data_IF_050053580694
#
_entry.id   IF_050053580694
#
_cell.length_a   1.000
_cell.length_b   1.000
_cell.length_c   1.000
_cell.angle_alpha   90.00
_cell.angle_beta   90.00
_cell.angle_gamma   90.00
#
_symmetry.space_group_name_H-M   'P 1'
#
loop_
_entity.id
_entity.type
_entity.pdbx_description
1 polymer ?
#
# COMPACT_ATOMS: atom_id res chain seq x y z
N UNK A 1 -16.05 16.63 -2.08
CA UNK A 1 -14.97 17.08 -3.16
C UNK A 1 -15.56 16.75 -4.33
N UNK A 2 -15.44 17.32 -5.42
CA UNK A 2 -15.93 17.16 -6.65
C UNK A 2 -15.02 16.41 -7.37
N UNK A 3 -15.18 15.28 -7.89
CA UNK A 3 -14.60 14.45 -9.32
C UNK A 3 -14.46 14.98 -10.58
N UNK A 4 -13.28 16.20 -10.62
CA UNK A 4 -13.44 16.59 -11.53
C UNK A 4 -12.34 16.53 -12.75
N UNK A 5 -11.86 15.42 -12.88
CA UNK A 5 -10.74 15.21 -13.54
C UNK A 5 -10.69 15.30 -14.81
N UNK A 6 -12.14 15.39 -15.74
CA UNK A 6 -12.26 14.95 -17.12
C UNK A 6 -12.46 16.82 -17.09
N UNK A 7 -13.07 17.43 -16.55
CA UNK A 7 -12.94 19.19 -17.10
C UNK A 7 -11.50 20.03 -17.08
N UNK A 8 -11.90 20.71 -17.53
CA UNK A 8 -10.72 21.58 -17.64
C UNK A 8 -10.77 22.70 -16.99
N UNK A 9 -9.54 23.14 -16.35
CA UNK A 9 -9.18 24.73 -15.49
C UNK A 9 -10.41 25.53 -15.81
N UNK A 10 -10.73 26.14 -17.35
CA UNK A 10 -11.52 27.18 -17.88
C UNK A 10 -12.25 26.74 -17.77
N UNK A 11 -13.19 25.58 -17.94
CA UNK A 11 -14.70 24.74 -17.48
C UNK A 11 -14.64 24.82 -16.14
N UNK A 12 -13.77 25.01 -15.34
CA UNK A 12 -13.92 24.74 -13.46
C UNK A 12 -14.33 26.40 -13.01
N UNK A 13 -13.54 27.14 -13.40
CA UNK A 13 -13.15 28.60 -13.26
C UNK A 13 -13.40 29.80 -13.78
N UNK A 14 -13.95 29.44 -15.13
CA UNK A 14 -14.11 30.46 -16.37
C UNK A 14 -12.80 31.53 -16.52
N UNK A 15 -12.05 32.08 -15.99
CA UNK A 15 -11.29 32.81 -15.45
C UNK A 15 -9.72 32.59 -15.31
N UNK A 16 -8.62 33.01 -14.83
CA UNK A 16 -7.22 32.83 -14.63
C UNK A 16 -7.11 33.11 -13.37
N UNK A 17 -8.20 34.40 -12.40
CA UNK A 17 -7.90 34.76 -11.52
C UNK A 17 -8.97 34.28 -10.27
N UNK A 18 -10.07 33.50 -10.82
CA UNK A 18 -10.68 32.75 -9.82
C UNK A 18 -10.17 31.59 -9.78
N UNK A 19 -8.81 30.86 -10.92
CA UNK A 19 -8.12 29.41 -10.42
C UNK A 19 -7.17 29.73 -9.22
N UNK A 20 -6.67 31.11 -9.55
CA UNK A 20 -5.68 31.76 -8.53
C UNK A 20 -6.38 31.84 -7.34
N UNK A 21 -7.17 32.71 -7.12
CA UNK A 21 -8.03 32.87 -5.20
C UNK A 21 -8.43 31.42 -5.17
N UNK A 22 -9.02 30.68 -5.89
CA UNK A 22 -9.51 28.73 -5.41
C UNK A 22 -8.05 28.11 -4.66
N UNK A 23 -6.72 28.34 -5.74
CA UNK A 23 -5.61 27.80 -5.48
C UNK A 23 -5.12 28.46 -3.95
N UNK A 24 -5.10 29.97 -3.96
CA UNK A 24 -4.74 30.20 -2.70
C UNK A 24 -5.93 30.15 -1.36
N UNK A 25 -7.24 30.12 -1.65
CA UNK A 25 -8.16 29.31 -0.79
C UNK A 25 -7.69 27.79 0.10
N UNK A 26 -7.34 26.90 -0.80
CA UNK A 26 -7.10 26.05 -1.04
C UNK A 26 -5.94 25.83 0.35
N UNK A 27 -4.72 26.23 -0.23
CA UNK A 27 -3.70 26.68 0.39
C UNK A 27 -3.81 27.32 2.06
N UNK A 28 -4.43 28.29 2.22
CA UNK A 28 -4.40 29.00 3.17
C UNK A 28 -5.14 28.09 4.37
N UNK A 29 -6.79 27.18 3.82
CA UNK A 29 -7.09 26.24 4.53
C UNK A 29 -6.92 25.08 4.69
N UNK A 30 -5.78 24.48 4.13
CA UNK A 30 -5.68 22.82 4.19
C UNK A 30 -3.92 22.81 4.48
N UNK A 31 -2.90 23.23 3.42
CA UNK A 31 -1.91 23.49 3.32
C UNK A 31 -1.24 23.29 5.02
N UNK A 32 -0.79 21.89 5.22
CA UNK A 32 0.26 21.16 6.35
C UNK A 32 1.31 21.04 5.84
N UNK A 33 2.57 21.32 6.73
CA UNK A 33 4.04 21.36 6.53
C UNK A 33 4.06 19.96 7.17
N UNK A 34 4.55 18.82 6.78
CA UNK A 34 4.87 17.72 7.41
C UNK A 34 6.27 18.14 7.44
N UNK A 35 7.14 18.25 9.35
CA UNK A 35 8.12 18.24 9.22
C UNK A 35 9.07 17.03 9.44
N UNK A 36 10.16 16.45 8.05
CA UNK A 36 11.29 15.69 8.32
C UNK A 36 11.52 15.51 9.36
N UNK A 37 11.45 14.54 10.67
CA UNK A 37 12.18 14.54 11.72
C UNK A 37 11.83 12.92 11.89
N UNK A 38 13.57 12.47 12.06
CA UNK A 38 14.11 11.21 12.40
C UNK A 38 13.42 10.62 13.71
N UNK A 39 12.46 11.81 14.50
CA UNK A 39 11.99 11.21 15.66
C UNK A 39 11.07 9.81 15.65
N UNK A 40 11.21 9.35 16.42
CA UNK A 40 10.47 7.54 16.44
C UNK A 40 8.82 8.34 16.29
N UNK A 41 8.16 7.44 15.39
CA UNK A 41 6.69 7.48 15.40
C UNK A 41 5.84 7.33 16.82
N UNK A 42 5.27 8.36 16.70
CA UNK A 42 4.17 7.92 18.13
C UNK A 42 3.00 6.64 17.23
N UNK A 43 3.25 5.95 17.54
CA UNK A 43 2.21 4.24 17.24
C UNK A 43 2.14 4.05 18.48
N UNK A 44 0.81 2.94 18.60
CA UNK A 44 0.82 2.21 19.06
C UNK A 44 0.79 0.66 18.47
N UNK A 45 1.03 -0.53 18.99
CA UNK A 45 1.16 -1.96 18.29
C UNK A 45 0.13 -2.80 19.00
N UNK A 46 -0.15 -4.12 18.48
CA UNK A 46 -0.82 -4.85 18.49
C UNK A 46 0.43 -5.76 19.36
N UNK A 47 0.65 -6.61 20.09
CA UNK A 47 1.43 -7.21 21.33
C UNK A 47 0.65 -8.37 21.96
N UNK A 48 1.51 -9.55 22.02
CA UNK A 48 0.72 -10.12 23.08
C UNK A 48 0.72 -9.76 24.92
N UNK A 49 -0.49 -10.07 25.62
CA UNK A 49 -0.44 -9.32 26.57
C UNK A 49 0.55 -10.18 27.25
N UNK A 50 1.18 -11.10 27.48
CA UNK A 50 2.09 -11.49 28.22
C UNK A 50 3.17 -11.90 27.21
N UNK A 51 4.08 -11.55 27.01
CA UNK A 51 5.20 -11.88 25.93
C UNK A 51 5.81 -12.73 26.58
N UNK A 52 5.97 -14.02 26.88
CA UNK A 52 6.54 -15.17 27.46
C UNK A 52 7.75 -15.16 26.47
N UNK A 53 8.62 -16.02 26.81
CA UNK A 53 9.88 -16.37 25.79
C UNK A 53 9.79 -17.54 24.76
N UNK A 54 8.47 -17.88 25.26
CA UNK A 54 7.51 -19.40 24.38
C UNK A 54 6.67 -18.64 23.56
N UNK A 55 6.09 -17.37 23.31
CA UNK A 55 5.37 -17.17 22.81
C UNK A 55 4.77 -17.03 21.28
N UNK A 56 6.23 -17.32 20.16
CA UNK A 56 6.08 -17.37 19.31
C UNK A 56 5.48 -18.72 18.54
N UNK A 57 5.68 -19.70 19.65
CA UNK A 57 5.21 -21.48 19.51
C UNK A 57 3.82 -21.26 19.70
N UNK A 58 3.18 -20.64 20.53
CA UNK A 58 2.02 -20.15 21.55
C UNK A 58 0.94 -20.44 20.04
N UNK A 59 0.32 -21.28 19.84
CA UNK A 59 -0.82 -21.83 18.93
C UNK A 59 -2.43 -20.90 19.74
N UNK A 60 -2.54 -20.87 21.13
CA UNK A 60 -3.65 -20.88 22.11
C UNK A 60 -3.13 -19.17 22.41
N UNK A 61 -2.44 -18.59 22.36
CA UNK A 61 -2.69 -16.86 22.33
C UNK A 61 -3.81 -16.14 21.57
N UNK A 62 -4.57 -16.11 23.34
CA UNK A 62 -5.60 -15.33 22.23
C UNK A 62 -6.05 -13.68 22.73
N UNK A 63 -5.37 -13.38 23.97
CA UNK A 63 -5.46 -12.15 24.59
C UNK A 63 -4.27 -11.29 24.24
N UNK A 64 -4.28 -10.09 23.84
CA UNK A 64 -2.98 -9.10 23.22
C UNK A 64 -3.15 -7.51 24.32
N UNK A 65 -2.23 -6.79 23.56
CA UNK A 65 -2.45 -5.72 24.16
C UNK A 65 -2.43 -4.77 23.38
N UNK A 66 -3.26 -3.55 23.71
CA UNK A 66 -2.49 -2.68 22.69
C UNK A 66 -1.41 -1.34 22.90
N UNK A 67 -0.52 -1.52 22.47
CA UNK A 67 0.88 -0.44 23.52
C UNK A 67 0.25 0.88 23.82
N UNK A 68 1.03 1.98 24.85
CA UNK A 68 1.02 3.17 24.37
C UNK A 68 1.64 3.63 23.60
N UNK A 69 1.08 4.97 22.86
CA UNK A 69 1.64 5.91 21.97
C UNK A 69 2.81 5.73 22.24
N UNK A 70 3.86 5.46 21.39
CA UNK A 70 5.52 5.56 21.32
C UNK A 70 6.08 4.32 22.10
N UNK A 71 5.67 3.40 22.57
CA UNK A 71 5.90 2.15 23.12
C UNK A 71 6.11 1.46 22.38
N UNK A 72 7.67 1.30 21.83
CA UNK A 72 7.92 0.01 20.61
C UNK A 72 9.23 0.15 21.40
N UNK A 73 9.79 -1.07 21.94
CA UNK A 73 11.14 -1.09 22.82
C UNK A 73 12.08 -1.11 21.79
N UNK A 74 13.15 -0.28 22.22
CA UNK A 74 14.65 -0.17 21.23
C UNK A 74 14.91 -1.33 20.63
N UNK A 75 15.14 -1.07 19.43
CA UNK A 75 15.82 -2.47 18.58
C UNK A 75 14.47 -3.54 18.17
N UNK A 76 13.76 -3.25 18.49
CA UNK A 76 12.45 -4.23 17.89
C UNK A 76 11.97 -3.76 16.74
N UNK A 77 11.26 -4.65 16.22
CA UNK A 77 10.90 -4.61 14.28
C UNK A 77 9.48 -4.64 14.90
N UNK A 78 8.76 -3.73 13.85
CA UNK A 78 7.43 -4.29 13.63
C UNK A 78 6.93 -4.43 12.43
N UNK A 79 5.14 -5.49 12.24
CA UNK A 79 5.17 -5.59 11.00
C UNK A 79 3.76 -4.73 10.96
N UNK A 80 3.58 -4.26 9.42
CA UNK A 80 2.53 -3.57 9.27
C UNK A 80 1.57 -4.65 8.61
N UNK A 81 0.46 -4.66 8.37
CA UNK A 81 -0.85 -5.28 7.73
C UNK A 81 -1.14 -4.22 7.22
N UNK A 82 -1.79 -4.65 5.31
CA UNK A 82 -2.19 -4.24 4.51
C UNK A 82 -3.95 -5.14 4.35
N UNK A 83 -4.46 -4.76 3.61
CA UNK A 83 -5.61 -5.39 3.17
C UNK A 83 -7.17 -4.46 3.45
N UNK A 84 -7.82 -5.17 2.49
CA UNK A 84 -9.28 -4.29 2.00
C UNK A 84 -10.12 -4.53 3.61
N UNK A 85 -10.72 -3.65 4.11
CA UNK A 85 -11.33 -3.32 5.39
C UNK A 85 -12.85 -4.43 5.08
N UNK A 86 -13.57 -4.56 3.76
CA UNK A 86 -14.33 -5.31 3.51
C UNK A 86 -13.99 -6.50 2.71
N UNK A 87 -12.49 -7.04 3.95
CA UNK A 87 -12.47 -8.62 3.26
C UNK A 87 -13.53 -9.68 4.07
N UNK A 88 -13.71 -10.11 2.58
CA UNK A 88 -14.70 -11.18 3.02
C UNK A 88 -13.75 -12.84 2.36
N UNK A 89 -13.89 -13.42 3.52
CA UNK A 89 -13.27 -14.76 3.58
C UNK A 89 -14.18 -15.75 4.47
N UNK A 90 -14.61 -16.92 3.60
CA UNK A 90 -15.28 -17.63 4.59
C UNK A 90 -14.23 -18.23 5.77
N UNK A 91 -14.63 -18.35 6.79
CA UNK A 91 -14.11 -19.35 7.63
C UNK A 91 -14.49 -20.45 7.52
N UNK A 92 -13.52 -21.62 7.70
CA UNK A 92 -13.34 -22.93 7.39
C UNK A 92 -13.94 -23.37 9.17
N UNK A 93 -14.96 -23.53 9.30
CA UNK A 93 -15.53 -24.04 10.33
C UNK A 93 -15.06 -25.71 10.81
N UNK A 94 -14.01 -26.28 10.31
CA UNK A 94 -13.41 -27.20 10.48
C UNK A 94 -12.09 -26.66 10.75
N UNK A 95 -11.36 -25.43 10.86
CA UNK A 95 -10.43 -24.93 11.93
C UNK A 95 -10.65 -23.85 12.93
N UNK A 96 -10.41 -24.42 14.10
CA UNK A 96 -11.00 -23.78 15.06
C UNK A 96 -9.69 -22.15 15.04
N UNK A 97 -10.34 -21.07 15.02
CA UNK A 97 -9.26 -19.41 15.21
C UNK A 97 -10.34 -19.34 16.49
N UNK A 98 -9.07 -18.78 17.26
CA UNK A 98 -8.91 -18.18 18.59
C UNK A 98 -10.10 -16.80 18.73
N UNK A 99 -11.10 -16.82 19.67
CA UNK A 99 -11.47 -15.41 20.03
C UNK A 99 -10.51 -14.32 20.50
N UNK A 100 -10.02 -13.86 19.33
CA UNK A 100 -9.06 -12.42 19.60
C UNK A 100 -9.52 -11.62 20.56
N UNK A 101 -9.05 -11.23 21.57
CA UNK A 101 -9.23 -10.02 22.16
C UNK A 101 -7.64 -9.10 22.96
N UNK A 102 -8.61 -7.83 22.87
CA UNK A 102 -7.35 -6.76 23.00
C UNK A 102 -7.82 -6.03 24.51
N UNK A 103 -6.84 -5.81 25.53
CA UNK A 103 -6.53 -4.97 26.31
C UNK A 103 -5.77 -3.85 25.71
N UNK A 104 -6.52 -2.64 26.20
CA UNK A 104 -5.57 -1.25 26.22
C UNK A 104 -4.90 -0.96 27.28
N UNK A 105 -3.98 -0.77 27.17
CA UNK A 105 -2.65 -0.02 27.99
C UNK A 105 -2.92 1.34 28.39
N UNK A 106 -3.55 2.54 27.57
CA UNK A 106 -3.88 3.50 27.87
C UNK A 106 -5.42 3.45 28.86
N UNK A 107 -5.91 2.39 29.12
CA UNK A 107 -7.45 2.14 29.74
C UNK A 107 -7.61 0.67 30.44
N UNK A 108 -6.57 0.83 31.59
CA UNK A 108 -6.31 -0.68 32.42
C UNK A 108 -7.43 -0.93 33.34
N UNK A 109 -7.83 -0.06 33.16
CA UNK A 109 -9.30 -0.41 34.06
C UNK A 109 -10.59 -0.89 33.18
N UNK A 110 -10.55 -0.81 31.58
CA UNK A 110 -11.63 -0.96 31.15
C UNK A 110 -11.16 -2.70 30.60
N UNK A 111 -12.73 -3.23 30.20
CA UNK A 111 -12.03 -4.95 30.18
C UNK A 111 -11.50 -5.05 29.04
N UNK A 112 -11.27 -6.34 28.22
CA UNK A 112 -10.98 -6.65 27.21
C UNK A 112 -12.21 -6.62 26.19
N UNK A 113 -11.72 -6.28 24.68
CA UNK A 113 -12.49 -5.35 23.46
C UNK A 113 -12.64 -6.67 22.96
N UNK A 114 -13.39 -7.43 22.07
CA UNK A 114 -12.91 -7.97 20.50
C UNK A 114 -12.25 -6.42 19.58
N UNK A 115 -11.95 -7.81 18.75
CA UNK A 115 -10.90 -7.33 17.36
C UNK A 115 -11.94 -6.50 16.82
N UNK A 116 -11.47 -4.94 16.58
CA UNK A 116 -12.40 -4.41 15.14
C UNK A 116 -12.54 -4.80 14.06
N UNK A 117 -11.10 -5.43 13.32
CA UNK A 117 -10.23 -5.77 11.92
C UNK A 117 -11.53 -7.06 11.68
N UNK A 118 -11.11 -7.86 10.55
CA UNK A 118 -12.06 -9.08 10.45
C UNK A 118 -11.05 -10.06 11.17
N UNK A 119 -11.92 -10.86 11.54
CA UNK A 119 -10.55 -12.30 12.36
C UNK A 119 -10.17 -12.41 11.93
N UNK A 120 -9.69 -12.89 10.51
CA UNK A 120 -9.23 -13.48 9.43
C UNK A 120 -7.86 -12.98 9.18
N UNK A 121 -7.96 -11.42 8.95
CA UNK A 121 -7.11 -10.66 8.90
C UNK A 121 -5.89 -10.55 9.93
N UNK A 122 -6.84 -10.69 11.09
CA UNK A 122 -5.83 -10.93 12.53
C UNK A 122 -5.17 -12.22 12.69
N UNK A 123 -5.70 -13.35 12.48
CA UNK A 123 -5.47 -14.51 12.39
C UNK A 123 -4.09 -14.46 11.39
N UNK A 124 -4.20 -14.56 9.75
CA UNK A 124 -2.83 -14.30 9.12
C UNK A 124 -2.08 -13.94 9.23
N UNK A 125 -2.35 -12.37 9.53
CA UNK A 125 -1.17 -11.49 10.20
C UNK A 125 -0.55 -12.21 11.24
N UNK A 126 -1.33 -12.32 12.31
CA UNK A 126 -0.30 -13.34 13.74
C UNK A 126 0.43 -14.76 13.52
N UNK A 127 -0.14 -15.06 12.73
CA UNK A 127 0.41 -16.07 12.15
C UNK A 127 1.87 -16.08 11.14
N UNK A 128 1.71 -14.58 10.44
CA UNK A 128 2.94 -14.32 10.14
C UNK A 128 4.05 -13.92 10.82
N UNK A 129 3.51 -13.15 11.46
CA UNK A 129 4.18 -12.40 13.11
C UNK A 129 5.33 -13.56 13.69
N UNK A 130 4.89 -14.34 14.02
CA UNK A 130 5.28 -15.60 14.75
C UNK A 130 6.09 -16.54 14.03
N UNK A 131 5.94 -16.42 12.90
CA UNK A 131 6.88 -17.58 11.72
C UNK A 131 7.95 -16.44 12.14
N UNK A 132 8.15 -15.56 11.80
CA UNK A 132 9.19 -14.48 11.80
C UNK A 132 9.44 -13.99 13.46
N UNK A 133 8.96 -14.50 14.48
CA UNK A 133 9.31 -13.61 15.50
C UNK A 133 9.00 -12.46 15.83
N UNK A 134 8.27 -11.65 15.13
CA UNK A 134 7.86 -10.18 15.63
C UNK A 134 6.99 -9.96 16.66
N UNK A 135 6.56 -9.59 17.46
CA UNK A 135 5.38 -9.52 18.40
C UNK A 135 4.70 -8.71 18.37
N UNK A 136 5.61 -7.35 17.33
CA UNK A 136 4.35 -6.15 17.05
C UNK A 136 4.26 -5.95 15.89
N UNK A 137 2.30 -6.52 15.65
CA UNK A 137 1.70 -5.79 14.31
C UNK A 137 1.14 -4.09 14.34
N UNK A 138 1.40 -3.26 13.48
CA UNK A 138 0.79 -2.67 13.14
C UNK A 138 -0.63 -2.84 11.83
N UNK A 139 -1.66 -2.71 12.96
CA UNK A 139 -3.43 -2.77 12.02
C UNK A 139 -4.24 -1.47 12.10
N UNK A 140 -4.36 -0.62 11.05
CA UNK A 140 -5.07 0.54 10.86
C UNK A 140 -6.01 0.47 11.92
N UNK A 141 -7.18 -0.16 11.67
CA UNK A 141 -8.53 -0.11 12.76
C UNK A 141 -8.23 -0.28 13.77
N UNK A 142 -6.77 -1.01 14.46
CA UNK A 142 -6.74 -1.23 15.67
C UNK A 142 -5.53 -0.35 16.73
N UNK A 143 -4.87 0.03 15.86
CA UNK A 143 -3.37 1.04 16.64
C UNK A 143 -3.77 2.24 16.36
N UNK A 144 -5.26 2.56 15.13
CA UNK A 144 -5.46 4.26 15.27
C UNK A 144 -7.29 4.24 16.02
N UNK A 145 -7.13 5.01 16.54
CA UNK A 145 -8.71 5.31 17.29
C UNK A 145 -9.57 6.10 16.43
N UNK A 146 -9.98 4.78 15.55
CA UNK A 146 -10.93 5.68 15.06
C UNK A 146 -12.22 6.14 15.32
N UNK A 147 -12.88 6.69 16.70
CA UNK A 147 -13.47 7.54 17.18
C UNK A 147 -13.03 9.25 17.21
N UNK A 148 -11.92 9.35 17.01
CA UNK A 148 -10.56 10.56 17.52
C UNK A 148 -10.29 11.25 15.90
N UNK A 149 -10.58 11.93 15.83
CA UNK A 149 -10.44 12.95 14.23
C UNK A 149 -9.03 12.87 14.22
N UNK A 150 -8.76 13.57 15.39
CA UNK A 150 -7.18 13.92 15.46
C UNK A 150 -6.38 12.96 15.02
N UNK A 151 -6.25 11.78 15.84
CA UNK A 151 -5.72 11.10 15.76
C UNK A 151 -5.90 10.16 14.50
N UNK A 152 -6.63 10.12 13.68
CA UNK A 152 -6.82 9.57 12.31
C UNK A 152 -6.41 10.50 11.36
N UNK A 153 -6.09 11.87 11.74
CA UNK A 153 -5.71 12.74 10.63
C UNK A 153 -4.33 12.79 10.94
N UNK A 154 -3.41 12.84 12.24
CA UNK A 154 -2.28 12.32 12.21
C UNK A 154 -1.65 11.27 12.07
N UNK A 155 -2.60 10.31 11.80
CA UNK A 155 -1.78 8.73 10.71
C UNK A 155 -1.82 8.91 9.58
N UNK A 156 -3.06 9.41 9.09
CA UNK A 156 -3.16 9.28 7.67
C UNK A 156 -1.65 10.09 6.79
N UNK A 157 -1.36 11.63 8.00
CA UNK A 157 -0.15 12.39 7.10
C UNK A 157 1.22 11.98 7.61
N UNK A 158 1.16 10.35 8.18
CA UNK A 158 2.72 9.85 8.07
C UNK A 158 2.52 7.86 7.84
N UNK A 159 1.31 7.95 7.45
CA UNK A 159 1.03 6.66 6.89
C UNK A 159 1.89 6.11 5.99
N UNK A 160 2.72 6.68 4.96
CA UNK A 160 4.14 6.45 4.34
C UNK A 160 4.52 6.24 5.03
N UNK A 161 5.47 6.71 6.41
CA UNK A 161 6.34 6.52 7.09
C UNK A 161 6.13 4.86 7.80
N UNK A 162 4.78 4.83 8.43
CA UNK A 162 4.91 3.57 8.72
C UNK A 162 4.98 2.36 7.90
N UNK A 163 4.74 2.65 6.92
CA UNK A 163 5.10 1.37 6.03
C UNK A 163 6.31 1.18 5.90
N UNK A 164 6.85 2.64 5.16
CA UNK A 164 8.49 2.64 5.06
C UNK A 164 9.51 2.38 6.22
N UNK A 165 9.13 2.39 7.46
CA UNK A 165 9.79 2.00 8.48
C UNK A 165 9.37 0.38 8.64
N UNK A 166 8.59 -0.55 8.86
CA UNK A 166 7.86 -1.55 9.34
C UNK A 166 9.11 -2.55 8.64
N UNK A 167 9.25 -3.80 9.19
CA UNK A 167 10.11 -4.63 8.45
C UNK A 167 9.51 -5.38 8.01
N UNK A 168 8.43 -5.77 7.47
CA UNK A 168 7.36 -5.93 6.37
C UNK A 168 6.42 -5.66 6.45
N UNK A 169 5.63 -5.13 5.50
CA UNK A 169 4.30 -5.21 5.09
C UNK A 169 3.69 -6.39 4.19
N UNK A 170 2.49 -6.82 5.01
CA UNK A 170 2.15 -8.15 4.80
C UNK A 170 0.61 -7.52 4.64
N UNK A 171 0.76 -8.04 3.01
CA UNK A 171 -0.42 -7.42 1.96
C UNK A 171 -1.45 -9.23 2.34
N UNK A 172 -2.66 -9.08 2.82
CA UNK A 172 -3.11 -9.76 2.99
C UNK A 172 -4.25 -10.21 2.14
N UNK A 173 -4.28 -11.38 0.75
CA UNK A 173 -5.13 -11.63 -0.01
C UNK A 173 -6.55 -12.24 0.17
N UNK A 174 -7.13 -11.68 -0.32
CA UNK A 174 -8.68 -12.53 -0.20
C UNK A 174 -9.01 -13.64 -1.37
N UNK A 175 -8.13 -13.28 -2.42
CA UNK A 175 -8.27 -14.39 -3.56
C UNK A 175 -7.43 -15.93 -3.51
N UNK A 176 -7.53 -16.87 -3.64
CA UNK A 176 -6.81 -18.31 -3.89
C UNK A 176 -6.47 -18.31 -4.32
N UNK A 177 -5.22 -19.09 -4.07
CA UNK A 177 -3.95 -19.51 -5.49
C UNK A 177 -4.42 -20.99 -5.78
N UNK A 178 -4.29 -21.41 -6.51
CA UNK A 178 -5.31 -22.48 -7.09
C UNK A 178 -3.39 -23.43 -7.39
N UNK A 179 -3.44 -24.46 -7.26
CA UNK A 179 -2.43 -25.67 -7.42
C UNK A 179 -1.43 -25.54 -8.47
N UNK A 180 -1.64 -25.12 -9.69
CA UNK A 180 -1.16 -24.55 -10.99
C UNK A 180 -0.06 -22.93 -10.85
N UNK A 181 -0.64 -22.68 -9.70
CA UNK A 181 0.30 -21.27 -9.59
C UNK A 181 1.28 -21.38 -8.69
N UNK A 182 0.64 -22.39 -7.83
CA UNK A 182 1.93 -23.18 -6.54
C UNK A 182 2.77 -23.71 -7.22
N UNK A 183 2.62 -24.73 -7.97
CA UNK A 183 3.45 -25.15 -8.92
C UNK A 183 4.70 -24.35 -9.26
N UNK A 184 4.13 -23.43 -10.15
CA UNK A 184 5.01 -21.87 -10.42
C UNK A 184 5.91 -21.60 -9.73
N UNK A 185 5.46 -21.28 -8.19
CA UNK A 185 6.25 -20.50 -7.62
C UNK A 185 7.27 -21.44 -6.82
N UNK A 186 6.66 -22.36 -6.66
CA UNK A 186 7.63 -24.06 -5.92
C UNK A 186 9.18 -23.75 -6.58
N UNK A 187 8.70 -23.50 -8.19
CA UNK A 187 9.73 -23.46 -9.25
C UNK A 187 10.90 -22.27 -9.03
N UNK A 188 9.81 -21.24 -9.36
CA UNK A 188 10.68 -19.79 -9.20
C UNK A 188 11.07 -19.83 -7.51
N UNK A 189 11.07 -19.65 -6.45
CA UNK A 189 11.27 -19.95 -5.24
C UNK A 189 12.63 -21.03 -4.95
N UNK A 190 12.25 -22.39 -5.56
CA UNK A 190 13.75 -23.37 -5.60
C UNK A 190 15.40 -22.58 -6.38
N UNK A 191 15.12 -21.98 -7.22
CA UNK A 191 16.02 -21.10 -8.25
C UNK A 191 16.57 -20.01 -8.00
N UNK A 192 15.65 -19.43 -7.02
CA UNK A 192 15.94 -17.77 -6.49
C UNK A 192 17.04 -18.30 -5.40
N UNK A 193 17.09 -19.56 -4.30
CA UNK A 193 17.55 -19.78 -3.49
C UNK A 193 19.27 -20.62 -3.89
N UNK A 194 19.08 -21.04 -5.04
CA UNK A 194 20.37 -21.09 -5.63
C UNK A 194 20.77 -19.84 -6.99
N UNK A 195 20.25 -18.91 -7.18
CA UNK A 195 21.30 -18.03 -7.61
C UNK A 195 21.51 -18.12 -9.18
N UNK A 196 21.00 -19.05 -9.81
CA UNK A 196 21.17 -19.88 -11.05
C UNK A 196 20.27 -18.46 -11.96
N UNK A 197 20.99 -18.40 -13.19
CA UNK A 197 20.32 -17.14 -14.31
C UNK A 197 19.12 -17.83 -14.61
N UNK A 198 18.53 -18.93 -15.25
CA UNK A 198 16.90 -19.45 -15.18
C UNK A 198 16.69 -20.43 -15.06
N UNK A 199 15.36 -20.49 -14.61
CA UNK A 199 15.07 -22.21 -13.82
C UNK A 199 15.18 -23.36 -15.22
N UNK A 200 15.98 -24.38 -15.04
CA UNK A 200 16.07 -25.51 -16.03
C UNK A 200 15.00 -26.32 -15.74
N UNK A 201 13.81 -26.20 -16.22
CA UNK A 201 12.45 -26.93 -15.52
C UNK A 201 12.78 -28.88 -15.64
N UNK A 202 13.66 -29.10 -15.86
CA UNK A 202 13.99 -30.78 -15.45
C UNK A 202 14.26 -31.70 -13.98
N UNK A 203 14.66 -30.27 -13.21
CA UNK A 203 14.85 -30.46 -12.12
C UNK A 203 13.46 -30.38 -11.10
N UNK A 204 13.16 -31.29 -10.68
CA UNK A 204 11.90 -30.99 -9.86
C UNK A 204 11.46 -30.69 -8.37
N UNK A 205 11.62 -30.02 -7.74
CA UNK A 205 11.13 -29.97 -6.36
C UNK A 205 11.07 -31.41 -5.37
N UNK A 206 11.75 -31.87 -4.90
CA UNK A 206 11.77 -33.08 -4.31
C UNK A 206 11.34 -34.24 -4.96
N UNK A 207 11.50 -34.68 -6.66
CA UNK A 207 10.97 -35.61 -6.73
C UNK A 207 9.75 -35.79 -7.19
N UNK A 208 8.95 -34.69 -6.89
CA UNK A 208 7.90 -35.07 -7.12
C UNK A 208 7.44 -34.21 -8.78
N UNK A 209 6.51 -35.10 -9.72
CA UNK A 209 6.48 -34.58 -11.09
C UNK A 209 5.04 -33.33 -11.06
N UNK A 210 5.72 -32.18 -10.97
CA UNK A 210 4.80 -31.31 -10.99
C UNK A 210 4.57 -30.38 -12.36
N UNK A 211 5.30 -31.45 -13.14
CA UNK A 211 5.26 -31.15 -15.11
C UNK A 211 3.50 -30.79 -15.35
N UNK A 212 2.31 -31.57 -14.86
CA UNK A 212 0.73 -31.74 -15.18
C UNK A 212 0.82 -30.45 -14.94
N UNK A 213 0.73 -29.77 -13.62
CA UNK A 213 0.42 -28.83 -12.91
C UNK A 213 1.08 -27.37 -13.47
N UNK A 214 2.39 -27.14 -14.00
CA UNK A 214 3.01 -26.05 -14.13
C UNK A 214 2.69 -25.89 -15.98
N UNK A 215 2.51 -27.43 -16.60
CA UNK A 215 2.72 -26.81 -18.18
C UNK A 215 0.53 -26.77 -18.23
N UNK A 216 -0.31 -26.89 -17.37
CA UNK A 216 -1.43 -26.15 -16.99
C UNK A 216 -1.28 -24.50 -16.65
N UNK A 217 -0.51 -24.26 -15.44
CA UNK A 217 0.11 -22.88 -15.35
C UNK A 217 0.54 -22.05 -16.80
N UNK A 218 1.43 -22.96 -17.32
CA UNK A 218 1.65 -22.34 -18.38
C UNK A 218 0.19 -21.81 -19.46
N UNK A 219 0.06 -22.55 -20.04
CA UNK A 219 -1.23 -22.48 -21.00
C UNK A 219 -2.14 -21.58 -20.46
N UNK A 220 -2.63 -21.37 -18.96
CA UNK A 220 -3.28 -20.10 -18.23
C UNK A 220 -3.05 -19.08 -17.57
N UNK A 221 -1.65 -18.95 -17.97
CA UNK A 221 -0.96 -17.94 -16.91
C UNK A 221 -1.19 -16.44 -16.91
N UNK A 222 -2.18 -16.03 -17.98
CA UNK A 222 -2.84 -14.80 -18.20
C UNK A 222 -4.57 -15.01 -17.14
N UNK A 223 -4.94 -15.89 -16.90
CA UNK A 223 -6.40 -15.96 -16.86
C UNK A 223 -5.81 -15.96 -15.21
N UNK A 224 -5.07 -16.88 -14.52
CA UNK A 224 -4.86 -17.30 -13.28
C UNK A 224 -3.94 -16.18 -12.86
N UNK A 225 -3.36 -15.42 -13.55
CA UNK A 225 -2.37 -13.99 -12.53
C UNK A 225 -3.67 -12.82 -12.62
N UNK A 226 -4.82 -12.98 -14.06
CA UNK A 226 -5.79 -11.70 -13.66
C UNK A 226 -6.70 -11.87 -12.88
N UNK A 227 -7.16 -13.51 -12.31
CA UNK A 227 -7.62 -13.76 -11.22
C UNK A 227 -7.00 -13.42 -9.63
N UNK A 228 -5.99 -13.43 -9.92
CA UNK A 228 -4.77 -12.99 -8.48
C UNK A 228 -5.19 -11.53 -8.60
N UNK A 229 -5.27 -10.95 -9.86
CA UNK A 229 -4.97 -9.34 -10.06
C UNK A 229 -6.48 -8.65 -9.81
N UNK A 230 -7.43 -9.84 -9.49
CA UNK A 230 -8.84 -9.15 -9.19
C UNK A 230 -8.98 -8.93 -7.78
N UNK A 231 -8.16 -9.51 -7.14
CA UNK A 231 -8.82 -9.13 -5.70
C UNK A 231 -8.30 -7.47 -5.48
N UNK A 232 -9.20 -7.29 -4.66
CA UNK A 232 -9.43 -6.05 -4.16
C UNK A 232 -8.80 -4.79 -4.02
N UNK A 233 -7.55 -6.19 -3.31
CA UNK A 233 -6.19 -5.59 -2.61
C UNK A 233 -5.53 -4.47 -3.64
N UNK A 234 -5.71 -5.18 -4.78
CA UNK A 234 -4.69 -4.50 -5.98
C UNK A 234 -5.68 -3.16 -6.63
N UNK A 235 -6.78 -3.31 -6.49
CA UNK A 235 -7.69 -1.68 -7.39
C UNK A 235 -7.68 -1.30 -5.82
N UNK A 236 -7.67 -1.31 -4.46
CA UNK A 236 -7.98 0.14 -3.83
C UNK A 236 -7.10 0.94 -3.53
N UNK A 237 -7.73 2.76 -3.75
CA UNK A 237 -6.48 3.25 -3.67
C UNK A 237 -5.14 3.44 -2.28
N UNK A 238 -6.17 3.19 -1.40
CA UNK A 238 -5.05 3.45 -0.02
C UNK A 238 -3.91 1.77 -0.02
N UNK A 239 -4.69 0.71 -0.48
CA UNK A 239 -3.64 -0.44 -0.69
C UNK A 239 -2.25 -0.02 -1.38
N UNK A 240 -2.87 0.96 -2.54
CA UNK A 240 -2.05 1.35 -3.51
C UNK A 240 -0.85 2.01 -2.55
N UNK A 241 -0.97 2.97 -1.72
CA UNK A 241 0.01 3.69 -1.64
C UNK A 241 1.02 2.80 -0.20
N UNK A 242 0.16 1.66 0.66
CA UNK A 242 0.73 0.66 1.77
C UNK A 242 2.05 0.07 0.66
N UNK A 243 1.77 -0.76 -0.31
CA UNK A 243 2.09 -1.21 -1.52
C UNK A 243 3.93 -0.76 -1.68
N UNK A 244 3.27 0.91 -1.65
CA UNK A 244 4.47 2.03 -2.47
C UNK A 244 5.52 2.40 -1.69
N UNK A 245 4.84 2.64 -0.12
CA UNK A 245 5.98 3.01 0.75
C UNK A 245 6.20 1.64 1.49
N UNK A 246 5.85 0.63 1.29
CA UNK A 246 6.36 -0.55 1.96
C UNK A 246 7.94 -0.37 1.42
N UNK A 247 8.83 -0.91 2.39
CA UNK A 247 10.42 -0.79 2.39
C UNK A 247 10.29 -2.28 2.02
N UNK A 248 10.00 -3.76 2.54
CA UNK A 248 9.52 -5.34 2.16
C UNK A 248 7.98 -5.04 2.03
N UNK A 249 6.99 -5.82 1.04
CA UNK A 249 5.89 -6.27 0.57
C UNK A 249 5.79 -7.76 0.56
N UNK A 250 5.16 -8.46 1.43
CA UNK A 250 5.27 -9.80 1.21
C UNK A 250 3.62 -10.26 1.00
N UNK A 251 2.87 -10.81 0.00
CA UNK A 251 1.90 -11.32 -0.68
C UNK A 251 1.53 -12.41 0.36
N UNK A 252 0.65 -12.36 1.17
CA UNK A 252 -0.17 -13.70 1.93
C UNK A 252 -1.01 -13.90 1.08
N UNK A 253 -1.38 -15.19 0.58
CA UNK A 253 -2.38 -15.36 -0.32
C UNK A 253 -3.00 -16.71 0.14
N UNK A 254 -4.08 -17.32 0.70
CA UNK A 254 -4.75 -18.78 0.66
C UNK A 254 -4.25 -19.56 0.23
N UNK A 255 -4.35 -20.44 0.57
CA UNK A 255 -4.45 -21.60 -0.60
C UNK A 255 -5.42 -22.76 -0.25
N UNK A 256 -6.79 -23.02 -0.72
CA UNK A 256 -8.16 -23.56 -1.26
C UNK A 256 -7.26 -25.52 -0.40
N UNK A 257 -7.97 -26.06 -1.23
CA UNK A 257 -7.84 -27.55 -0.76
C UNK A 257 -6.80 -27.97 -1.83
N UNK A 258 -5.36 -27.86 -0.78
CA UNK A 258 -4.38 -28.16 -1.85
C UNK A 258 -4.56 -29.83 -2.17
N UNK A 259 -3.48 -29.99 -3.43
CA UNK A 259 -3.38 -31.64 -3.85
C UNK A 259 -2.26 -31.95 -2.92
N UNK A 260 -1.76 -33.56 -2.77
CA UNK A 260 -1.01 -33.88 -2.14
C UNK A 260 0.51 -33.81 -2.07
N UNK A 261 0.21 -33.57 -4.08
CA UNK A 261 0.89 -33.03 -4.73
C UNK A 261 1.94 -31.44 -4.05
N UNK A 262 1.23 -30.82 -4.22
CA UNK A 262 1.08 -29.22 -3.70
C UNK A 262 1.69 -29.17 -2.07
N UNK A 263 0.89 -29.82 -1.37
CA UNK A 263 1.47 -30.10 0.20
C UNK A 263 2.89 -30.49 0.28
N UNK A 264 3.65 -30.98 -0.75
CA UNK A 264 5.20 -31.38 -0.14
C UNK A 264 5.88 -30.18 -0.96
N UNK A 265 5.51 -29.35 -1.85
CA UNK A 265 6.20 -28.38 -2.54
C UNK A 265 6.71 -27.32 -1.00
N UNK A 266 8.05 -27.34 -1.25
CA UNK A 266 8.65 -26.35 -0.48
C UNK A 266 8.32 -25.14 -0.86
N UNK A 267 7.54 -24.80 -0.02
CA UNK A 267 6.78 -23.20 -0.57
C UNK A 267 7.17 -22.21 1.02
N UNK A 268 7.25 -20.93 1.04
CA UNK A 268 6.71 -20.28 2.58
C UNK A 268 5.81 -20.58 3.19
N UNK A 269 5.70 -21.54 3.47
CA UNK A 269 4.08 -22.02 3.75
C UNK A 269 3.70 -20.92 5.92
N UNK A 270 2.90 -20.52 5.57
CA UNK A 270 2.17 -19.42 6.61
C UNK A 270 0.71 -20.02 7.46
N UNK A 271 0.96 -20.74 8.12
CA UNK A 271 -0.53 -21.65 8.50
C UNK A 271 -0.88 -22.08 7.18
N UNK A 272 -2.50 -21.40 6.78
CA UNK A 272 -3.12 -21.99 5.39
C UNK A 272 -2.27 -21.56 4.30
N UNK A 273 -1.75 -20.45 4.49
CA UNK A 273 -1.73 -19.28 3.30
C UNK A 273 -0.16 -19.77 2.47
N UNK A 274 0.65 -19.24 1.41
CA UNK A 274 1.82 -18.83 0.82
C UNK A 274 1.89 -17.50 1.04
N UNK A 275 3.10 -17.24 1.46
CA UNK A 275 4.09 -16.05 0.97
C UNK A 275 4.74 -16.27 0.17
N UNK A 276 4.89 -14.67 -0.46
CA UNK A 276 5.28 -14.67 -1.88
C UNK A 276 5.43 -13.04 -1.65
N UNK A 277 6.25 -12.44 -2.79
CA UNK A 277 6.21 -11.32 -3.09
C UNK A 277 5.98 -10.92 -4.64
N UNK A 278 6.19 -9.51 -4.98
CA UNK A 278 6.02 -9.16 -6.49
C UNK A 278 6.90 -9.24 -7.04
N UNK A 279 8.15 -9.90 -6.67
CA UNK A 279 9.51 -10.25 -7.86
C UNK A 279 9.21 -11.39 -8.27
N UNK A 280 8.21 -12.58 -7.30
CA UNK A 280 8.07 -13.93 -7.70
C UNK A 280 6.88 -13.86 -8.95
N UNK A 281 5.72 -12.83 -8.69
CA UNK A 281 5.09 -12.56 -9.60
C UNK A 281 5.40 -11.86 -11.19
N UNK A 282 6.31 -10.90 -10.86
CA UNK A 282 7.01 -10.48 -12.10
C UNK A 282 8.15 -11.48 -12.51
N UNK A 283 8.25 -12.56 -11.79
CA UNK A 283 9.26 -13.88 -12.96
C UNK A 283 8.17 -14.93 -13.29
N UNK A 284 7.10 -14.88 -12.94
CA UNK A 284 6.13 -15.42 -13.23
C UNK A 284 5.45 -14.98 -14.50
N UNK A 285 5.53 -13.54 -14.33
CA UNK A 285 4.53 -12.85 -15.96
C UNK A 285 5.53 -12.59 -16.79
N UNK A 286 7.22 -13.28 -16.90
CA UNK A 286 8.06 -13.24 -17.58
C UNK A 286 8.82 -14.05 -18.08
N UNK A 287 8.37 -15.77 -18.26
CA UNK A 287 9.03 -17.20 -17.91
C UNK A 287 10.16 -16.93 -18.87
N UNK A 288 11.44 -17.28 -18.65
CA UNK A 288 12.61 -17.30 -20.10
C UNK A 288 12.44 -17.77 -20.87
N UNK A 289 11.22 -18.57 -21.22
CA UNK A 289 10.80 -19.97 -22.28
C UNK A 289 9.06 -19.84 -22.92
N UNK A 290 9.16 -18.30 -22.42
CA UNK A 290 7.13 -18.61 -23.01
C UNK A 290 6.90 -17.00 -23.69
N UNK A 291 6.90 -17.47 -24.89
CA UNK A 291 7.07 -16.68 -26.18
C UNK A 291 5.31 -16.50 -26.48
N UNK A 292 4.81 -15.77 -25.04
CA UNK A 292 3.37 -15.61 -25.40
C UNK A 292 3.02 -13.91 -25.49
N UNK A 293 2.58 -13.13 -26.19
CA UNK A 293 2.04 -11.99 -26.16
C UNK A 293 1.46 -11.49 -25.10
N UNK A 294 1.70 -11.18 -23.70
CA UNK A 294 0.37 -10.20 -23.02
C UNK A 294 -0.49 -9.31 -23.41
N UNK A 295 -1.49 -9.84 -24.25
CA UNK A 295 -1.83 -8.76 -25.10
C UNK A 295 -3.54 -8.10 -24.20
N UNK A 296 -3.32 -8.61 -22.70
CA UNK A 296 -4.03 -8.26 -21.57
C UNK A 296 -3.84 -7.13 -21.28
N UNK A 297 -4.56 -5.91 -21.71
CA UNK A 297 -4.14 -4.36 -20.99
C UNK A 297 -3.90 -4.30 -19.77
N UNK A 298 -4.60 -4.97 -18.67
CA UNK A 298 -4.65 -4.41 -17.41
C UNK A 298 -3.17 -5.08 -16.59
N UNK A 299 -3.11 -6.61 -17.41
CA UNK A 299 -1.83 -7.23 -17.19
C UNK A 299 -1.14 -6.53 -17.65
N UNK A 300 -0.52 -6.34 -18.19
CA UNK A 300 0.60 -5.04 -19.06
C UNK A 300 0.69 -3.98 -17.94
N UNK A 301 -0.59 -3.08 -17.80
CA UNK A 301 -0.36 -2.03 -17.35
C UNK A 301 0.64 -1.67 -15.68
N UNK A 302 0.04 -2.86 -14.38
CA UNK A 302 0.09 -3.62 -13.76
C UNK A 302 1.69 -4.32 -13.54
N UNK A 303 2.03 -5.01 -14.53
CA UNK A 303 3.49 -5.00 -15.24
C UNK A 303 4.40 -3.80 -15.18
N UNK A 304 3.99 -2.51 -16.01
CA UNK A 304 4.69 -1.75 -15.59
C UNK A 304 4.16 -0.99 -14.10
N UNK A 305 3.44 -1.01 -13.41
CA UNK A 305 3.37 -0.67 -11.95
C UNK A 305 4.45 -1.62 -10.88
N UNK A 306 4.39 -2.88 -11.48
CA UNK A 306 5.41 -3.85 -10.61
C UNK A 306 7.02 -3.60 -11.12
N UNK A 307 7.02 -3.17 -11.59
CA UNK A 307 8.66 -2.94 -12.65
C UNK A 307 9.12 -1.20 -11.69
N UNK A 308 8.09 -0.52 -10.67
CA UNK A 308 9.21 0.84 -10.30
C UNK A 308 8.92 0.22 -8.77
N UNK A 309 8.96 -0.71 -8.32
CA UNK A 309 8.92 -1.54 -6.74
C UNK A 309 10.85 -0.86 -6.68
N UNK A 310 11.25 -0.92 -7.30
CA UNK A 310 12.69 -0.84 -7.68
C UNK A 310 13.64 0.76 -7.72
N UNK A 311 12.78 1.48 -8.52
CA UNK A 311 13.83 2.51 -9.07
C UNK A 311 13.40 3.73 -8.10
N UNK A 312 14.39 4.54 -7.46
CA UNK A 312 14.16 5.74 -7.36
C UNK A 312 13.73 6.64 -8.30
N UNK A 313 12.42 7.10 -7.94
CA UNK A 313 11.67 7.82 -8.96
C UNK A 313 11.43 9.28 -8.96
N UNK A 314 12.97 10.01 -8.70
CA UNK A 314 12.68 11.21 -8.93
C UNK A 314 12.41 12.31 -10.09
N UNK A 315 11.19 12.88 -9.99
CA UNK A 315 11.14 13.94 -11.34
C UNK A 315 9.60 13.76 -11.83
N UNK A 316 9.41 14.78 -12.49
CA UNK A 316 8.20 15.44 -12.91
C UNK A 316 7.23 14.15 -13.82
N UNK A 317 8.10 13.49 -14.56
CA UNK A 317 7.76 12.48 -15.31
C UNK A 317 7.07 11.11 -14.38
N UNK A 318 7.64 10.93 -13.24
CA UNK A 318 7.21 9.89 -12.38
C UNK A 318 6.01 10.08 -11.49
N UNK A 319 5.80 11.31 -10.97
CA UNK A 319 5.01 11.78 -10.47
C UNK A 319 3.51 11.87 -11.19
N UNK A 320 3.88 11.62 -12.86
CA UNK A 320 2.32 11.50 -13.87
C UNK A 320 2.04 10.08 -13.90
N UNK A 321 3.48 9.43 -14.03
CA UNK A 321 2.73 7.73 -13.82
C UNK A 321 2.29 7.15 -12.71
N UNK A 322 2.68 8.31 -11.42
CA UNK A 322 2.15 7.92 -9.93
C UNK A 322 0.68 8.36 -9.95
N UNK A 323 0.24 9.16 -11.04
CA UNK A 323 -1.37 9.91 -10.73
C UNK A 323 -1.80 8.86 -11.30
N UNK A 324 -1.77 8.95 -13.08
CA UNK A 324 -1.97 7.39 -13.82
C UNK A 324 -2.59 5.95 -12.70
N UNK A 325 -1.33 5.44 -12.41
CA UNK A 325 -1.75 4.64 -11.43
C UNK A 325 -2.63 4.31 -10.31
N UNK A 326 -2.59 5.55 -9.85
CA UNK A 326 -3.65 6.43 -8.10
C UNK A 326 -4.62 6.46 -9.02
N UNK A 327 -5.27 7.09 -10.05
CA UNK A 327 -6.09 7.14 -10.87
C UNK A 327 -7.15 6.17 -10.96
N UNK A 328 -6.66 5.04 -11.52
CA UNK A 328 -7.17 3.76 -11.85
C UNK A 328 -7.54 2.59 -10.37
N UNK A 329 -7.41 3.01 -9.10
CA UNK A 329 -7.54 2.53 -7.98
C UNK A 329 -8.93 3.21 -7.13
N UNK A 330 -9.43 2.22 -6.86
CA UNK A 330 -11.09 2.40 -6.15
C UNK A 330 -10.74 3.30 -4.73
N UNK A 331 -11.39 4.30 -4.76
CA UNK A 331 -11.29 5.39 -3.53
C UNK A 331 -12.90 5.70 -3.34
N UNK A 332 -13.33 5.06 -1.85
CA UNK A 332 -14.93 6.03 -1.76
C UNK A 332 -14.99 7.07 -1.32
N UNK A 333 -13.63 7.89 -0.94
CA UNK A 333 -13.60 9.41 -0.72
C UNK A 333 -12.60 10.22 -1.69
N UNK A 334 -13.57 11.12 -2.32
CA UNK A 334 -11.69 11.70 -3.25
C UNK A 334 -11.01 12.31 -2.81
N UNK A 335 -10.95 12.96 -2.11
CA UNK A 335 -10.10 14.22 -0.77
C UNK A 335 -8.91 12.95 -0.53
N UNK A 336 -9.14 11.48 -0.19
CA UNK A 336 -8.50 10.89 0.02
C UNK A 336 -6.90 10.57 -1.09
N UNK A 337 -7.14 10.42 -2.13
CA UNK A 337 -6.77 10.32 -2.56
C UNK A 337 -5.27 11.57 -3.16
N UNK A 338 -6.06 12.99 -2.60
CA UNK A 338 -4.66 13.95 -2.27
C UNK A 338 -3.66 13.60 -1.34
N UNK A 339 -4.00 12.48 0.10
CA UNK A 339 -3.19 12.64 1.01
C UNK A 339 -2.39 11.08 0.36
N UNK A 340 -3.06 10.06 -0.29
CA UNK A 340 -2.56 9.22 -1.59
C UNK A 340 -1.52 9.59 -1.74
N UNK A 341 -1.58 10.23 -2.90
CA UNK A 341 -0.68 11.10 -3.59
C UNK A 341 0.48 12.29 -2.98
N UNK A 342 0.24 12.55 -2.07
CA UNK A 342 1.30 13.57 -1.45
C UNK A 342 2.18 12.11 -0.46
N UNK A 343 1.77 11.13 -0.11
CA UNK A 343 1.90 9.80 0.88
C UNK A 343 2.74 9.95 -0.03
N UNK A 344 2.72 8.90 -1.28
CA UNK A 344 3.72 8.39 -2.28
C UNK A 344 4.85 8.93 -2.55
N UNK A 345 4.33 10.36 -3.12
CA UNK A 345 5.43 11.19 -3.48
C UNK A 345 6.44 11.80 -2.35
N UNK A 346 6.12 11.44 -1.58
CA UNK A 346 6.85 11.66 -0.29
C UNK A 346 6.94 13.38 0.03
N UNK A 347 5.67 14.17 0.12
CA UNK A 347 5.71 15.28 -0.19
C UNK A 347 5.88 16.06 0.96
N UNK A 348 6.55 17.14 1.29
CA UNK A 348 6.77 17.66 2.41
C UNK A 348 5.69 18.66 2.64
N UNK A 349 5.27 19.24 2.26
CA UNK A 349 3.89 19.72 1.90
C UNK A 349 2.33 19.10 1.58
N UNK A 350 1.20 18.84 2.67
CA UNK A 350 0.36 17.87 2.71
C UNK A 350 -0.66 18.83 2.55
N UNK A 351 -1.91 18.40 1.75
CA UNK A 351 -2.95 18.47 1.85
C UNK A 351 -4.13 18.02 2.81
N UNK A 352 -4.99 18.40 3.96
CA UNK A 352 -5.63 18.38 4.63
C UNK A 352 -7.10 17.74 4.08
N UNK A 353 -6.82 16.42 3.78
CA UNK A 353 -7.88 16.21 2.88
C UNK A 353 -9.54 15.96 3.17
N UNK A 354 -9.46 15.70 4.76
CA UNK A 354 -10.59 16.23 5.72
C UNK A 354 -11.43 17.42 5.44
N UNK A 355 -10.66 18.55 5.87
CA UNK A 355 -11.06 19.74 5.36
C UNK A 355 -11.61 20.46 3.77
N UNK A 356 -10.89 19.11 2.32
CA UNK A 356 -11.58 20.06 1.58
C UNK A 356 -12.49 18.26 1.07
N UNK A 357 -13.04 17.49 1.91
CA UNK A 357 -13.97 16.53 1.74
C UNK A 357 -15.37 17.48 1.83
N UNK A 358 -15.64 18.66 0.70
CA UNK A 358 -16.66 19.52 0.72
C UNK A 358 -16.96 19.33 -0.81
N UNK A 359 -18.14 19.06 -1.34
CA UNK A 359 -18.51 19.42 -2.95
C UNK A 359 -17.85 20.52 -3.30
N UNK A 360 -17.83 21.76 -2.75
CA UNK A 360 -17.13 23.04 -3.35
C UNK A 360 -16.07 23.40 -3.67
N UNK A 361 -14.89 22.07 -3.41
CA UNK A 361 -13.69 21.94 -4.17
C UNK A 361 -13.89 20.70 -4.90
N UNK A 362 -12.81 21.64 -5.85
CA UNK A 362 -12.56 20.72 -6.88
C UNK A 362 -11.08 19.89 -6.79
N UNK A 363 -11.50 18.80 -7.20
CA UNK A 363 -10.23 18.27 -6.79
C UNK A 363 -9.02 17.81 -7.59
N UNK A 364 -9.28 18.53 -9.33
CA UNK A 364 -8.24 19.18 -10.15
C UNK A 364 -7.09 20.11 -9.40
N UNK A 365 -7.80 21.41 -9.08
CA UNK A 365 -7.58 22.20 -8.26
C UNK A 365 -6.90 21.91 -6.84
N UNK A 366 -7.38 21.10 -6.24
CA UNK A 366 -7.10 20.67 -4.85
C UNK A 366 -5.24 19.99 -5.26
N UNK A 367 -5.29 18.91 -6.56
CA UNK A 367 -4.12 18.49 -6.60
C UNK A 367 -2.89 19.52 -7.49
N UNK A 368 -3.66 20.46 -8.24
CA UNK A 368 -2.65 21.50 -8.61
C UNK A 368 -1.83 22.62 -7.63
N UNK A 369 -2.88 22.34 -6.48
CA UNK A 369 -2.27 23.13 -5.47
C UNK A 369 -1.61 22.38 -4.74
N UNK A 370 -1.56 20.92 -4.17
CA UNK A 370 -0.48 20.29 -3.63
C UNK A 370 0.80 20.22 -4.69
N UNK A 371 0.83 20.08 -5.33
CA UNK A 371 1.94 20.05 -6.52
C UNK A 371 2.52 21.51 -6.96
N UNK A 372 2.03 22.50 -6.92
CA UNK A 372 2.83 23.78 -6.65
C UNK A 372 3.65 24.11 -5.23
N UNK A 373 2.41 23.57 -4.17
CA UNK A 373 3.22 23.70 -3.04
C UNK A 373 4.47 22.90 -2.58
N UNK A 374 4.59 21.85 -3.42
CA UNK A 374 5.97 21.06 -3.62
C UNK A 374 6.99 21.45 -4.19
N UNK A 375 6.55 22.34 -5.77
CA UNK A 375 7.37 22.50 -6.67
C UNK A 375 7.69 24.19 -6.54
N UNK A 376 6.99 24.90 -5.96
CA UNK A 376 7.65 25.98 -5.32
C UNK A 376 8.64 26.14 -4.13
N UNK A 377 7.85 26.06 -3.27
CA UNK A 377 8.36 26.07 -1.51
C UNK A 377 9.86 25.15 -1.44
N UNK A 378 9.87 23.91 -2.30
CA UNK A 378 11.47 23.15 -2.70
C UNK A 378 12.21 24.25 -2.97
N UNK A 379 11.58 24.58 -4.04
CA UNK A 379 12.92 25.92 -4.52
C UNK A 379 13.75 26.99 -3.91
N UNK A 380 12.55 27.89 -2.83
CA UNK A 380 12.69 28.53 -1.95
C UNK A 380 13.36 28.35 -0.62
N UNK A 381 13.86 26.73 -0.14
CA UNK A 381 14.35 26.26 0.70
C UNK A 381 15.83 25.93 0.56
N UNK A 382 16.36 25.95 -0.71
CA UNK A 382 17.54 25.66 -1.68
C UNK A 382 18.20 26.63 -1.62
N UNK A 383 18.03 27.84 -1.43
CA UNK A 383 18.16 29.39 -1.61
C UNK A 383 18.42 30.81 -0.49
N UNK A 384 18.19 30.12 0.35
CA UNK A 384 18.09 30.84 1.55
C UNK A 384 17.83 30.61 3.04
N UNK A 385 18.82 30.89 3.52
CA UNK A 385 18.95 30.87 4.86
C UNK A 385 17.43 31.91 5.70
N UNK A 386 16.81 31.32 5.98
CA UNK A 386 15.49 32.19 6.96
C UNK A 386 14.66 33.08 6.18
N UNK A 387 13.83 32.48 5.31
CA UNK A 387 12.97 33.44 5.05
C UNK A 387 11.72 33.58 5.59
N UNK A 388 10.46 33.73 6.12
CA UNK A 388 9.22 34.07 6.75
C UNK A 388 8.14 33.38 6.01
N UNK A 389 7.53 32.79 6.27
CA UNK A 389 6.45 32.40 5.63
C UNK A 389 5.04 33.71 5.34
N UNK A 390 5.75 35.09 5.40
CA UNK A 390 4.71 36.10 5.18
C UNK A 390 5.51 36.49 3.86
N UNK A 391 6.47 36.22 3.24
CA UNK A 391 7.40 36.60 2.20
C UNK A 391 7.27 35.71 1.02
N UNK A 392 6.71 34.82 0.85
CA UNK A 392 5.92 34.39 -0.53
C UNK A 392 5.65 34.38 -1.23
N UNK A 393 5.92 35.20 -1.97
CA UNK A 393 5.08 36.09 -3.24
C UNK A 393 4.61 35.24 -4.49
N UNK A 394 3.16 34.44 -4.03
CA UNK A 394 2.67 33.26 -4.40
C UNK A 394 2.28 34.00 -6.27
N UNK A 395 1.87 35.15 -6.48
CA UNK A 395 1.20 35.36 -7.25
C UNK A 395 2.71 35.61 -8.47
N UNK A 396 4.36 36.05 -7.85
CA UNK A 396 5.34 36.20 -8.60
C UNK A 396 5.73 34.54 -9.08
N UNK A 397 5.23 33.60 -7.92
CA UNK A 397 5.56 32.01 -8.38
C UNK A 397 4.73 31.53 -9.42
N UNK A 398 3.45 31.70 -8.99
CA UNK A 398 2.34 31.75 -10.09
C UNK A 398 2.34 31.96 -11.79
N UNK A 399 2.93 32.97 -11.65
CA UNK A 399 3.33 33.67 -13.07
C UNK A 399 4.37 32.68 -13.41
N UNK A 400 5.78 32.56 -12.74
CA UNK A 400 6.53 31.85 -13.26
C UNK A 400 6.31 30.30 -13.46
N UNK A 401 5.31 29.98 -12.83
CA UNK A 401 4.71 28.27 -13.03
C UNK A 401 4.22 28.56 -14.56
N UNK A 402 3.46 29.41 -14.53
CA UNK A 402 2.63 29.54 -15.83
C UNK A 402 3.36 30.16 -17.41
N UNK A 403 4.55 30.94 -16.56
CA UNK A 403 4.64 31.63 -17.93
C UNK A 403 6.20 30.54 -18.63
N UNK A 404 7.00 29.63 -18.13
CA UNK A 404 7.01 28.44 -18.40
C UNK A 404 6.61 27.44 -19.43
N UNK A 405 4.86 27.62 -19.21
CA UNK A 405 4.17 26.73 -19.69
C UNK A 405 3.19 27.65 -20.57
N UNK A 406 3.95 28.46 -21.68
CA UNK A 406 3.17 29.15 -22.30
C UNK A 406 2.75 28.24 -23.54
N UNK A 407 0.80 28.55 -23.30
CA UNK A 407 0.04 27.83 -24.17
C UNK A 407 0.05 26.71 -25.11
N UNK A 408 0.37 25.35 -24.64
CA UNK A 408 -0.15 24.23 -25.05
C UNK A 408 -2.07 24.18 -24.79
N UNK A 409 -2.48 24.49 -25.21
CA UNK A 409 -4.13 24.71 -24.17
C UNK A 409 -4.64 24.88 -25.89
N UNK A 410 -4.05 24.32 -26.76
CA UNK A 410 -4.86 24.72 -28.15
C UNK A 410 -3.78 23.97 -29.07
N UNK A 411 -4.69 22.70 -29.78
CA UNK A 411 -3.85 21.86 -31.02
C UNK A 411 -3.05 20.78 -30.32
N UNK A 412 -3.87 19.54 -30.02
CA UNK A 412 -4.33 18.27 -30.99
C UNK A 412 -5.41 17.77 -30.96
N UNK A 413 -6.27 17.59 -32.32
CA UNK A 413 -7.39 17.11 -32.81
C UNK A 413 -7.39 15.82 -33.05
N UNK A 414 -8.53 15.15 -32.65
CA UNK A 414 -9.43 14.39 -32.71
C UNK A 414 -8.93 13.04 -33.91
N UNK A 415 -8.86 11.76 -32.66
CA UNK A 415 -9.51 10.54 -32.95
C UNK A 415 -8.87 9.58 -31.93
#
# INVERSE_FOLDING_TARGET
>A
MERDSHRTFREIHGSKENLVSSVKDILEKALVEVVEDDAPLNLRFITPYQITTGWPTDENCSDYALTLPGELPPGQEYISVSYTWAHSQEIDASKPISDYRIKDRATPDAPFRSINCPTMIFHRAWCFARAHKIPYIWIDQECIYQGNAEDKQRHLQIMDKIYKRSKWTVAVLSTELPDTMLSALALILQYSHQRLSCPNFGDWPGGIDIRPLYDEFKKNAVKILSSLYSDRWFTRAWTFQERRCASACVLLAPVGNKSDAVAQLSLDWIGSDVSFSFRHIFILMNPPNVCTQYHADNVHEVLVESFYHGGDLSGRSANWLLFRAMERCDSLICSDRLTIFANVCSFRYKLNSTVLNDAKYSYSTCMLALIMANEVEDKLTVDSTETSRSDVDLDQNFEWYLGRKQWSLDAKRAK
#
